data_IF_441543596557
#
_entry.id   IF_441543596557
#
_cell.length_a   1.000
_cell.length_b   1.000
_cell.length_c   1.000
_cell.angle_alpha   90.00
_cell.angle_beta   90.00
_cell.angle_gamma   90.00
#
_symmetry.space_group_name_H-M   'P 1'
#
loop_
_entity.id
_entity.type
_entity.pdbx_description
1 polymer ?
#
# COMPACT_ATOMS: atom_id res chain seq x y z
N UNK A 1 29.15 12.76 -46.15
CA UNK A 1 28.61 14.05 -45.88
C UNK A 1 28.82 13.90 -44.15
N UNK A 2 29.30 14.10 -43.35
CA UNK A 2 29.45 13.87 -41.86
C UNK A 2 28.58 15.21 -41.09
N UNK A 3 28.02 14.97 -39.90
CA UNK A 3 27.56 15.68 -38.95
C UNK A 3 27.74 17.29 -38.73
N UNK A 4 29.07 17.33 -38.76
CA UNK A 4 30.22 18.60 -39.06
C UNK A 4 29.55 19.38 -40.25
N UNK A 5 29.50 18.97 -41.24
CA UNK A 5 28.70 19.38 -42.61
C UNK A 5 28.21 19.84 -43.07
N UNK A 6 26.68 19.08 -42.53
CA UNK A 6 25.55 19.54 -42.02
C UNK A 6 25.11 20.58 -41.12
N UNK A 7 26.25 20.80 -39.56
CA UNK A 7 26.30 21.97 -39.47
C UNK A 7 26.66 23.33 -39.86
N UNK A 8 27.60 23.30 -40.99
CA UNK A 8 28.26 24.26 -41.23
C UNK A 8 27.51 24.77 -42.35
N UNK A 9 26.61 24.07 -43.08
CA UNK A 9 25.62 24.17 -44.23
C UNK A 9 24.44 25.38 -43.92
N UNK A 10 24.23 24.12 -42.45
CA UNK A 10 22.62 25.44 -41.88
C UNK A 10 23.19 26.63 -40.87
N UNK A 11 24.62 26.56 -41.00
CA UNK A 11 24.96 28.40 -40.24
C UNK A 11 25.30 29.06 -41.28
N UNK A 12 25.79 28.08 -42.40
CA UNK A 12 26.09 29.31 -43.29
C UNK A 12 24.70 29.58 -44.28
N UNK A 13 23.55 28.57 -43.93
CA UNK A 13 22.42 29.39 -45.12
C UNK A 13 21.78 29.86 -44.04
N UNK A 14 21.67 30.45 -42.69
CA UNK A 14 21.48 31.21 -41.93
C UNK A 14 22.21 32.39 -41.81
N UNK A 15 23.25 32.82 -42.66
CA UNK A 15 23.54 34.23 -42.79
C UNK A 15 23.87 34.41 -43.98
N UNK A 16 23.17 33.85 -45.36
CA UNK A 16 22.86 34.72 -46.16
C UNK A 16 21.77 35.12 -46.40
N UNK A 17 21.10 35.10 -45.87
CA UNK A 17 19.23 35.32 -46.04
C UNK A 17 18.66 36.71 -44.83
N UNK A 18 19.40 37.43 -45.11
CA UNK A 18 19.68 38.58 -43.95
C UNK A 18 18.16 39.35 -44.16
N UNK A 19 17.24 38.65 -44.26
CA UNK A 19 15.65 39.23 -43.92
C UNK A 19 14.69 38.04 -43.45
N UNK A 20 15.16 37.11 -42.64
CA UNK A 20 14.59 36.16 -41.85
C UNK A 20 14.46 36.48 -40.23
N UNK A 21 15.17 37.68 -39.62
CA UNK A 21 15.58 37.97 -38.48
C UNK A 21 14.22 37.68 -37.07
N UNK A 22 13.57 38.03 -37.82
CA UNK A 22 11.86 37.50 -36.97
C UNK A 22 11.54 36.18 -36.64
N UNK A 23 11.11 35.57 -38.23
CA UNK A 23 10.87 34.33 -38.39
C UNK A 23 11.78 33.35 -37.56
N UNK A 24 13.22 33.80 -37.71
CA UNK A 24 13.93 32.60 -37.24
C UNK A 24 14.00 32.62 -35.82
N UNK A 25 14.28 34.16 -35.18
CA UNK A 25 14.04 34.36 -33.56
C UNK A 25 12.89 33.57 -33.09
N UNK A 26 11.43 33.45 -33.80
CA UNK A 26 10.54 33.19 -33.16
C UNK A 26 10.45 31.44 -33.61
N UNK A 27 10.69 31.26 -34.61
CA UNK A 27 11.25 29.61 -34.50
C UNK A 27 12.45 28.79 -33.59
N UNK A 28 13.50 29.75 -33.29
CA UNK A 28 14.10 29.73 -32.31
C UNK A 28 13.51 29.80 -30.85
N UNK A 29 12.78 30.45 -30.70
CA UNK A 29 11.79 30.50 -29.17
C UNK A 29 10.79 28.84 -29.18
N UNK A 30 9.96 28.99 -30.26
CA UNK A 30 9.77 28.00 -30.32
C UNK A 30 9.74 26.51 -29.97
N UNK A 31 11.12 26.01 -30.65
CA UNK A 31 11.76 25.05 -30.77
C UNK A 31 12.27 24.75 -29.35
N UNK A 32 13.04 26.14 -28.30
CA UNK A 32 13.14 26.28 -27.38
C UNK A 32 12.06 25.73 -25.74
N UNK A 33 10.75 26.32 -26.26
CA UNK A 33 9.58 26.11 -25.67
C UNK A 33 9.45 24.28 -25.75
N UNK A 34 9.60 24.04 -26.97
CA UNK A 34 8.74 22.63 -27.27
C UNK A 34 10.24 21.34 -26.33
N UNK A 35 11.49 22.30 -26.89
CA UNK A 35 12.41 21.53 -25.55
C UNK A 35 12.22 21.32 -24.28
N UNK A 36 11.74 22.59 -23.75
CA UNK A 36 11.90 22.71 -22.37
C UNK A 36 10.45 21.99 -22.15
N UNK A 37 9.34 22.03 -23.14
CA UNK A 37 7.72 20.97 -22.49
C UNK A 37 8.47 19.64 -22.76
N UNK A 38 9.19 18.95 -23.50
CA UNK A 38 9.78 17.91 -23.68
C UNK A 38 10.57 17.32 -22.25
N UNK A 39 11.45 18.23 -21.98
CA UNK A 39 12.26 18.10 -21.05
C UNK A 39 11.38 17.73 -19.60
N UNK A 40 10.42 19.01 -19.26
CA UNK A 40 9.70 18.81 -18.30
C UNK A 40 8.40 17.51 -18.29
N UNK A 41 7.66 17.11 -19.55
CA UNK A 41 7.70 15.86 -19.43
C UNK A 41 8.42 14.36 -19.37
N UNK A 42 9.87 14.59 -19.84
CA UNK A 42 10.67 13.12 -19.76
C UNK A 42 11.03 13.54 -18.13
N UNK A 43 10.86 14.58 -17.37
CA UNK A 43 11.60 14.67 -16.42
C UNK A 43 9.73 14.33 -15.10
N UNK A 44 8.76 14.45 -16.14
CA UNK A 44 7.14 14.20 -14.99
C UNK A 44 7.35 12.83 -15.65
N UNK A 45 7.62 11.88 -16.20
CA UNK A 45 7.99 10.65 -16.71
C UNK A 45 8.86 9.53 -15.95
N UNK A 46 9.88 10.49 -16.04
CA UNK A 46 10.93 9.72 -15.02
C UNK A 46 10.36 10.12 -12.71
N UNK A 47 9.92 10.82 -12.79
CA UNK A 47 9.18 11.01 -10.84
C UNK A 47 7.94 9.89 -11.21
N UNK A 48 7.33 9.51 -11.91
CA UNK A 48 6.45 8.66 -11.75
C UNK A 48 6.66 7.65 -11.33
N UNK A 49 7.51 6.48 -12.12
CA UNK A 49 7.83 5.35 -11.63
C UNK A 49 8.75 5.26 -9.92
N UNK A 50 9.56 6.12 -9.74
CA UNK A 50 10.11 6.50 -8.48
C UNK A 50 8.62 6.50 -7.13
N UNK A 51 7.67 7.56 -7.78
CA UNK A 51 6.76 8.26 -6.70
C UNK A 51 5.87 6.85 -6.52
N UNK A 52 5.78 5.87 -7.67
CA UNK A 52 4.78 4.38 -7.28
C UNK A 52 5.91 3.64 -6.76
N UNK A 53 7.38 3.30 -7.09
CA UNK A 53 8.10 2.51 -6.43
C UNK A 53 8.03 2.82 -4.60
N UNK A 54 7.63 4.17 -4.28
CA UNK A 54 8.00 5.17 -2.67
C UNK A 54 6.70 4.49 -2.12
N UNK A 55 5.54 5.06 -2.68
CA UNK A 55 3.88 4.32 -2.74
C UNK A 55 3.63 3.02 -2.21
N UNK A 56 4.20 2.09 -3.30
CA UNK A 56 4.06 0.71 -3.15
C UNK A 56 5.06 0.06 -2.06
N UNK A 57 6.30 0.93 -1.61
CA UNK A 57 6.91 0.15 -0.41
C UNK A 57 5.97 0.59 1.15
N UNK A 58 5.36 1.88 0.92
CA UNK A 58 4.37 2.22 1.76
C UNK A 58 3.47 0.85 1.99
N UNK A 59 2.63 0.22 1.22
CA UNK A 59 1.69 0.00 0.97
C UNK A 59 2.09 -1.34 1.68
N UNK A 60 3.38 -2.16 1.28
CA UNK A 60 3.71 -3.12 1.66
C UNK A 60 4.51 -2.90 2.74
N UNK A 61 5.43 -1.91 3.64
CA UNK A 61 4.82 -1.75 4.79
C UNK A 61 4.15 -1.86 5.29
N UNK A 62 2.58 -0.97 4.84
CA UNK A 62 1.15 -0.89 5.94
C UNK A 62 0.80 -2.30 5.99
N UNK A 63 0.78 -3.30 4.76
CA UNK A 63 0.14 -4.97 5.05
C UNK A 63 1.09 -5.19 5.97
N UNK A 64 2.14 -5.45 5.70
CA UNK A 64 3.39 -6.28 6.81
C UNK A 64 2.75 -6.07 8.37
N UNK A 65 2.71 -4.73 8.45
CA UNK A 65 2.16 -4.07 10.10
C UNK A 65 0.65 -5.01 9.83
N UNK A 66 0.21 -4.86 9.35
CA UNK A 66 -1.47 -5.11 9.54
C UNK A 66 -1.46 -6.82 9.82
N UNK A 67 -0.91 -7.67 8.64
CA UNK A 67 -0.87 -8.87 9.17
C UNK A 67 0.00 -9.52 10.42
N UNK A 68 1.09 -8.85 10.93
CA UNK A 68 1.42 -8.76 12.46
C UNK A 68 0.62 -8.39 13.47
N UNK A 69 -0.40 -7.24 13.54
CA UNK A 69 -1.04 -7.42 14.37
C UNK A 69 -2.64 -8.05 14.32
N UNK A 70 -3.03 -8.59 12.98
CA UNK A 70 -4.12 -9.72 13.13
C UNK A 70 -3.46 -10.88 13.62
N UNK A 71 -2.17 -11.34 13.41
CA UNK A 71 -1.05 -12.52 13.99
C UNK A 71 -1.60 -12.23 15.47
N UNK A 72 -1.11 -11.13 16.01
CA UNK A 72 -1.48 -10.71 17.67
C UNK A 72 -2.52 -10.80 17.58
N UNK A 73 -3.80 -10.26 17.10
CA UNK A 73 -5.30 -10.38 17.09
C UNK A 73 -5.65 -12.11 17.91
N UNK A 74 -5.05 -12.41 16.59
CA UNK A 74 -5.48 -13.66 16.61
C UNK A 74 -5.19 -14.71 17.89
N UNK A 75 -4.12 -14.36 18.08
CA UNK A 75 -3.13 -14.79 19.08
C UNK A 75 -4.04 -14.98 20.62
N UNK A 76 -4.46 -13.37 20.72
CA UNK A 76 -4.78 -13.18 21.88
C UNK A 76 -5.97 -13.66 21.97
N UNK A 77 -6.82 -13.89 21.23
CA UNK A 77 -8.58 -14.66 20.96
C UNK A 77 -8.21 -16.13 21.08
N UNK A 78 -7.21 -16.69 20.51
CA UNK A 78 -7.02 -18.03 20.62
C UNK A 78 -7.25 -18.32 22.41
N UNK A 79 -5.88 -17.48 22.99
CA UNK A 79 -6.04 -17.56 24.25
C UNK A 79 -6.91 -17.26 24.88
N UNK A 80 -8.08 -16.08 24.74
CA UNK A 80 -8.85 -16.32 25.67
C UNK A 80 -10.01 -17.02 25.63
N UNK A 81 -10.61 -17.87 24.82
CA UNK A 81 -11.11 -18.83 24.01
C UNK A 81 -10.39 -19.82 24.61
N UNK A 82 -9.20 -20.71 25.26
CA UNK A 82 -8.89 -21.45 25.46
C UNK A 82 -9.18 -21.07 27.35
N UNK A 83 -8.95 -20.21 27.85
CA UNK A 83 -9.22 -19.66 29.23
C UNK A 83 -10.35 -19.67 29.56
N UNK A 84 -11.27 -19.41 28.26
CA UNK A 84 -13.40 -19.56 28.78
C UNK A 84 -13.51 -20.96 29.01
N UNK A 85 -12.73 -20.95 27.72
CA UNK A 85 -13.26 -23.08 27.48
C UNK A 85 -12.58 -23.54 28.95
N UNK A 86 -11.55 -23.12 29.90
CA UNK A 86 -10.74 -24.11 31.00
C UNK A 86 -11.56 -23.14 31.86
N UNK A 87 -12.04 -22.13 32.59
CA UNK A 87 -13.57 -21.95 33.13
C UNK A 87 -14.17 -22.18 33.20
N UNK A 88 -15.03 -22.36 31.88
CA UNK A 88 -16.48 -23.14 31.66
C UNK A 88 -16.31 -24.69 32.33
N UNK A 89 -14.75 -25.44 31.95
CA UNK A 89 -14.85 -26.75 32.60
C UNK A 89 -14.86 -27.01 33.60
N UNK A 90 -14.27 -25.91 34.08
CA UNK A 90 -14.11 -25.60 36.20
C UNK A 90 -15.15 -26.06 36.61
N UNK A 91 -16.31 -25.10 35.85
CA UNK A 91 -17.32 -24.27 36.65
C UNK A 91 -18.50 -25.87 36.30
N UNK A 92 -18.44 -26.60 35.31
CA UNK A 92 -19.35 -27.59 34.94
C UNK A 92 -18.58 -28.86 35.77
N UNK A 93 -17.17 -29.21 36.81
CA UNK A 93 -16.97 -29.86 37.37
C UNK A 93 -17.13 -29.63 38.57
N UNK A 94 -17.54 -28.40 39.30
CA UNK A 94 -18.07 -27.74 40.10
C UNK A 94 -19.67 -27.78 40.27
N UNK A 95 -19.91 -27.93 39.26
CA UNK A 95 -21.84 -28.26 39.36
C UNK A 95 -21.91 -29.79 39.69
N UNK A 96 -21.43 -30.51 38.87
CA UNK A 96 -21.15 -31.99 38.79
C UNK A 96 -21.23 -32.63 40.91
N UNK A 97 -19.71 -31.86 41.21
CA UNK A 97 -19.51 -31.98 42.78
C UNK A 97 -21.16 -31.30 43.31
N UNK A 98 -21.50 -30.33 42.84
CA UNK A 98 -22.53 -30.27 44.18
C UNK A 98 -23.91 -30.57 43.67
N UNK A 99 -24.10 -31.42 42.27
CA UNK A 99 -25.18 -32.62 42.59
C UNK A 99 -25.00 -33.75 43.34
N UNK A 100 -23.82 -34.07 43.37
CA UNK A 100 -22.94 -35.08 44.21
C UNK A 100 -23.80 -34.75 45.59
N UNK A 101 -23.15 -33.77 45.87
CA UNK A 101 -23.76 -32.91 47.34
C UNK A 101 -25.74 -33.09 48.00
N UNK A 102 -26.25 -33.58 46.75
CA UNK A 102 -27.09 -33.11 46.91
C UNK A 102 -27.77 -31.65 46.87
N UNK A 103 -26.96 -30.83 46.42
CA UNK A 103 -27.05 -29.16 46.01
C UNK A 103 -27.35 -28.65 44.32
N UNK A 104 -28.40 -28.71 43.90
CA UNK A 104 -28.52 -28.02 42.84
C UNK A 104 -28.16 -27.18 42.44
N UNK A 105 -27.08 -26.82 42.01
CA UNK A 105 -26.34 -25.54 41.25
C UNK A 105 -27.76 -24.82 40.48
N UNK A 106 -27.32 -23.68 40.22
CA UNK A 106 -28.08 -22.70 39.33
C UNK A 106 -27.77 -23.28 37.83
N UNK A 107 -28.74 -23.09 36.61
CA UNK A 107 -28.23 -23.37 35.37
C UNK A 107 -27.50 -22.31 34.80
N UNK A 108 -26.19 -22.93 34.16
CA UNK A 108 -25.56 -22.50 33.36
C UNK A 108 -26.47 -21.35 32.81
N UNK A 109 -25.35 -20.60 32.06
CA UNK A 109 -25.90 -18.87 31.57
C UNK A 109 -25.47 -19.47 29.77
N UNK A 110 -26.82 -19.80 29.02
CA UNK A 110 -27.49 -20.28 28.01
C UNK A 110 -26.05 -19.93 26.47
N UNK A 111 -25.15 -19.21 26.90
CA UNK A 111 -24.24 -19.09 26.50
C UNK A 111 -23.19 -20.44 26.01
N UNK A 112 -22.91 -20.41 27.55
CA UNK A 112 -21.87 -21.85 27.54
C UNK A 112 -22.36 -23.01 27.01
N UNK A 113 -23.62 -23.58 27.26
CA UNK A 113 -24.07 -24.27 26.18
C UNK A 113 -23.98 -24.14 24.95
N UNK A 114 -24.02 -23.28 24.14
CA UNK A 114 -24.08 -22.96 22.62
C UNK A 114 -22.42 -22.98 22.25
N UNK A 115 -21.61 -22.03 23.33
CA UNK A 115 -20.16 -22.58 23.39
C UNK A 115 -19.70 -23.90 23.21
N UNK A 116 -20.07 -25.00 24.16
CA UNK A 116 -19.96 -26.54 23.89
C UNK A 116 -20.30 -27.18 22.62
N UNK A 117 -21.55 -26.76 21.91
CA UNK A 117 -22.67 -27.27 20.63
C UNK A 117 -21.75 -27.15 19.50
N UNK A 118 -21.25 -25.82 19.50
CA UNK A 118 -20.55 -25.11 18.28
C UNK A 118 -19.21 -24.53 18.48
N UNK A 119 -18.48 -24.68 19.32
CA UNK A 119 -17.32 -24.24 19.61
C UNK A 119 -16.81 -23.40 18.96
N UNK A 120 -17.86 -21.72 19.43
CA UNK A 120 -17.64 -20.75 18.97
C UNK A 120 -18.58 -19.57 20.31
#
# INVERSE_FOLDING_TARGET
MNVAEWAAVVAAAGSVLGGGSWWISRATRDAAKATAAATEAAARANAAPAQQSANLAVLEATVKRVDEENGQLRGRMSRLEAMLRAFASTTDRWARQMHRAGIEPEPAHPLVDEYYRTGV
#
